data_IF_185091017759
#
_entry.id   IF_185091017759
#
_cell.length_a   1.000
_cell.length_b   1.000
_cell.length_c   1.000
_cell.angle_alpha   90.00
_cell.angle_beta   90.00
_cell.angle_gamma   90.00
#
_symmetry.space_group_name_H-M   'P 1'
#
loop_
_entity.id
_entity.type
_entity.pdbx_description
1 polymer ?
#
# COMPACT_ATOMS: atom_id res chain seq x y z
N UNK A 1 -0.01 -30.20 -33.67
CA UNK A 1 1.01 -29.13 -34.01
C UNK A 1 1.29 -28.91 -32.13
N UNK A 2 2.61 -29.62 -31.74
CA UNK A 2 2.92 -29.07 -30.22
C UNK A 2 3.88 -27.66 -30.45
N UNK A 3 3.14 -26.36 -29.58
CA UNK A 3 4.26 -25.49 -29.73
C UNK A 3 5.42 -26.01 -28.62
N UNK A 4 6.35 -25.81 -28.67
CA UNK A 4 7.30 -25.80 -28.22
C UNK A 4 7.75 -24.59 -27.16
N UNK A 5 7.33 -24.62 -25.65
CA UNK A 5 7.73 -23.75 -24.78
C UNK A 5 9.15 -23.59 -24.72
N UNK A 6 9.82 -22.52 -25.90
CA UNK A 6 11.34 -22.53 -25.63
C UNK A 6 11.83 -21.77 -24.20
N UNK A 7 12.54 -22.80 -23.85
CA UNK A 7 13.41 -22.71 -21.82
C UNK A 7 13.59 -20.83 -21.76
N UNK A 8 14.27 -20.48 -23.13
CA UNK A 8 14.50 -18.91 -22.70
C UNK A 8 13.59 -17.88 -22.88
N UNK A 9 12.64 -18.25 -23.32
CA UNK A 9 11.00 -17.60 -22.74
C UNK A 9 11.06 -17.56 -21.76
N UNK A 10 11.00 -18.62 -20.39
CA UNK A 10 10.66 -18.87 -19.35
C UNK A 10 11.77 -18.16 -18.62
N UNK A 11 13.30 -17.57 -18.92
CA UNK A 11 14.40 -16.82 -18.14
C UNK A 11 13.87 -15.43 -18.10
N UNK A 12 13.30 -14.83 -19.29
CA UNK A 12 12.78 -13.52 -19.38
C UNK A 12 11.98 -13.27 -18.61
N UNK A 13 10.94 -14.07 -18.55
CA UNK A 13 10.03 -13.74 -17.40
C UNK A 13 10.38 -13.57 -16.26
N UNK A 14 11.25 -14.99 -15.59
CA UNK A 14 11.37 -14.87 -14.45
C UNK A 14 12.69 -13.67 -13.82
N UNK A 15 13.02 -13.26 -14.48
CA UNK A 15 14.20 -12.23 -14.49
C UNK A 15 13.97 -11.11 -14.29
N UNK A 16 12.75 -10.53 -14.60
CA UNK A 16 11.74 -9.30 -14.56
C UNK A 16 10.62 -9.73 -13.28
N UNK A 17 10.35 -10.64 -12.90
CA UNK A 17 10.00 -10.84 -11.24
C UNK A 17 10.73 -10.60 -10.21
N UNK A 18 12.07 -10.86 -10.62
CA UNK A 18 13.29 -10.99 -9.49
C UNK A 18 13.93 -9.46 -9.35
N UNK A 19 13.72 -8.69 -10.53
CA UNK A 19 14.44 -7.32 -9.94
C UNK A 19 13.33 -6.59 -9.09
N UNK A 20 12.08 -6.83 -9.10
CA UNK A 20 11.00 -5.81 -8.40
C UNK A 20 11.31 -6.08 -7.39
N UNK A 21 11.78 -7.33 -6.78
CA UNK A 21 12.51 -7.74 -4.92
C UNK A 21 13.44 -7.31 -4.52
N UNK A 22 14.56 -7.40 -5.23
CA UNK A 22 15.53 -6.72 -4.89
C UNK A 22 15.45 -5.52 -4.94
N UNK A 23 14.86 -4.35 -5.86
CA UNK A 23 15.05 -2.85 -5.70
C UNK A 23 14.71 -2.15 -4.15
N UNK A 24 13.81 -2.71 -3.46
CA UNK A 24 13.58 -2.45 -2.17
C UNK A 24 14.51 -2.59 -1.28
N UNK A 25 14.84 -3.26 -0.83
CA UNK A 25 15.89 -3.80 0.25
C UNK A 25 17.62 -2.90 0.19
N UNK A 26 18.15 -1.92 -1.10
CA UNK A 26 18.72 -1.24 -1.58
C UNK A 26 19.11 0.46 -0.90
N UNK A 27 18.18 0.78 -0.09
CA UNK A 27 17.89 2.24 0.11
C UNK A 27 17.52 2.12 1.62
N UNK A 28 18.34 1.27 2.18
CA UNK A 28 18.21 1.13 3.66
C UNK A 28 19.39 2.34 4.03
N UNK A 29 19.82 3.07 3.47
CA UNK A 29 20.85 4.29 3.07
C UNK A 29 20.00 5.47 4.29
N UNK A 30 20.63 5.47 5.69
CA UNK A 30 20.72 6.59 6.36
C UNK A 30 19.68 7.59 6.17
N UNK A 31 19.01 7.56 7.02
CA UNK A 31 18.02 8.61 7.17
C UNK A 31 16.74 9.75 6.53
N UNK A 32 16.27 8.84 5.60
CA UNK A 32 14.90 9.67 4.98
C UNK A 32 14.13 8.45 5.12
N UNK A 33 12.23 9.33 6.17
CA UNK A 33 11.78 8.51 6.89
C UNK A 33 10.46 9.03 6.00
N UNK A 34 10.40 9.09 5.13
CA UNK A 34 9.34 9.22 4.07
C UNK A 34 9.79 7.69 2.63
N UNK A 35 9.01 7.17 2.29
CA UNK A 35 9.05 5.87 1.39
C UNK A 35 8.10 6.07 0.36
N UNK A 36 8.57 6.54 -1.57
CA UNK A 36 7.91 6.60 -2.18
C UNK A 36 8.14 5.37 -2.98
N UNK A 37 6.41 4.78 -3.47
CA UNK A 37 6.58 3.82 -4.45
C UNK A 37 4.88 4.39 -5.57
N UNK A 38 5.06 3.96 -6.74
CA UNK A 38 4.14 4.01 -8.01
C UNK A 38 3.60 2.99 -8.64
N UNK A 39 3.54 1.68 -7.95
CA UNK A 39 3.01 0.92 -8.18
C UNK A 39 2.68 0.09 -7.43
N UNK A 40 1.27 -0.39 -7.41
CA UNK A 40 0.16 -1.46 -6.77
C UNK A 40 1.53 -2.69 -6.39
N UNK A 41 1.23 -3.44 -5.27
CA UNK A 41 2.55 -5.02 -5.57
C UNK A 41 3.80 -4.49 -4.94
N UNK A 42 3.48 -3.23 -4.09
CA UNK A 42 5.10 -2.99 -3.93
C UNK A 42 4.85 -2.20 -2.44
N UNK A 43 6.04 -2.31 -2.14
CA UNK A 43 6.27 -2.63 -0.34
C UNK A 43 7.21 -1.08 -0.23
N UNK A 44 6.85 -0.69 1.27
CA UNK A 44 7.51 0.23 1.83
C UNK A 44 7.88 -0.47 2.98
N UNK A 45 9.27 0.17 3.51
CA UNK A 45 9.80 -0.07 4.77
C UNK A 45 9.77 1.54 5.66
N UNK A 46 9.19 1.58 6.57
CA UNK A 46 9.56 2.58 7.50
C UNK A 46 9.53 2.33 8.99
N UNK A 47 10.56 2.89 9.89
CA UNK A 47 10.50 2.70 11.12
C UNK A 47 10.48 0.76 11.20
N UNK A 48 11.24 0.29 10.24
CA UNK A 48 10.78 -1.23 10.16
C UNK A 48 9.28 -1.64 10.33
N UNK A 49 8.35 -1.10 9.73
CA UNK A 49 7.29 -1.61 9.96
C UNK A 49 7.09 -1.75 8.03
N UNK A 50 7.56 -2.99 7.49
CA UNK A 50 6.36 -3.11 6.40
C UNK A 50 5.33 -3.04 6.10
N UNK A 51 4.75 -1.85 4.61
CA UNK A 51 3.65 -2.03 4.80
C UNK A 51 3.44 -1.95 2.66
N UNK A 52 2.43 -3.04 2.25
CA UNK A 52 2.55 -3.23 1.03
C UNK A 52 1.02 -3.14 0.49
N UNK A 53 1.05 -1.82 -0.61
CA UNK A 53 -0.40 -1.73 -0.99
C UNK A 53 -0.33 -2.82 -2.05
N UNK A 54 -1.55 -3.75 -1.81
CA UNK A 54 -1.62 -5.22 -2.83
C UNK A 54 -2.57 -5.01 -3.95
N UNK A 55 -3.54 -4.04 -3.52
CA UNK A 55 -4.82 -3.83 -4.67
C UNK A 55 -5.32 -2.64 -4.65
N UNK A 56 -5.97 -2.01 -5.63
CA UNK A 56 -7.18 -0.77 -5.47
C UNK A 56 -8.50 -1.24 -6.04
N UNK A 57 -9.23 -0.43 -5.83
CA UNK A 57 -10.59 -0.99 -5.93
C UNK A 57 -11.33 0.19 -6.05
N UNK A 58 -12.55 -0.05 -7.16
CA UNK A 58 -13.46 1.15 -6.71
C UNK A 58 -15.10 0.79 -6.59
N UNK A 59 -15.64 1.01 -5.78
CA UNK A 59 -17.20 0.74 -5.47
C UNK A 59 -18.00 1.69 -6.12
N UNK A 60 -18.43 1.41 -7.59
CA UNK A 60 -19.26 2.71 -8.23
C UNK A 60 -20.85 3.43 -7.44
N UNK A 61 -21.44 1.60 -7.07
CA UNK A 61 -22.42 1.88 -5.85
C UNK A 61 -22.15 3.11 -4.88
N UNK A 62 -20.96 3.46 -4.61
CA UNK A 62 -20.83 4.12 -2.84
C UNK A 62 -19.85 5.32 -3.37
N UNK A 63 -19.42 5.53 -4.49
CA UNK A 63 -18.32 6.38 -5.00
C UNK A 63 -17.68 6.57 -3.70
N UNK A 64 -16.66 4.99 -3.89
CA UNK A 64 -15.88 4.61 -2.35
C UNK A 64 -14.35 4.37 -2.97
N UNK A 65 -13.14 4.67 -3.48
CA UNK A 65 -11.79 4.28 -3.43
C UNK A 65 -11.51 3.18 -2.58
N UNK A 66 -10.80 2.11 -2.46
CA UNK A 66 -10.84 1.61 -1.47
C UNK A 66 -9.40 0.78 -1.86
N UNK A 67 -8.36 0.54 -1.21
CA UNK A 67 -7.01 0.05 -0.99
C UNK A 67 -7.22 -0.87 -0.26
N UNK A 68 -6.57 -2.07 -0.60
CA UNK A 68 -5.86 -3.44 0.28
C UNK A 68 -4.58 -3.06 0.56
N UNK A 69 -4.07 -3.21 2.18
CA UNK A 69 -3.02 -3.60 1.90
C UNK A 69 -2.64 -4.47 3.23
N UNK A 70 -1.26 -4.91 3.30
CA UNK A 70 -0.72 -5.55 4.43
C UNK A 70 -0.07 -4.71 4.75
N UNK A 71 0.04 -5.03 6.55
CA UNK A 71 1.19 -3.97 7.37
C UNK A 71 1.81 -5.43 8.07
N UNK A 72 3.02 -5.27 8.24
CA UNK A 72 3.74 -6.19 9.38
C UNK A 72 4.95 -5.26 10.23
N UNK A 73 4.28 -5.54 11.74
CA UNK A 73 5.03 -4.80 12.55
C UNK A 73 6.37 -5.54 12.61
N UNK A 74 7.16 -5.50 12.12
CA UNK A 74 8.64 -6.38 12.21
C UNK A 74 9.26 -6.68 13.66
N UNK A 75 9.84 -7.50 14.06
CA UNK A 75 10.62 -7.85 15.07
C UNK A 75 11.57 -6.48 16.07
N UNK A 76 12.17 -6.13 15.14
CA UNK A 76 12.67 -4.95 15.32
C UNK A 76 12.24 -4.01 15.09
N UNK A 77 11.06 -3.44 14.70
CA UNK A 77 10.38 -2.04 14.54
C UNK A 77 11.04 -1.28 16.01
N UNK A 78 11.21 0.02 15.29
CA UNK A 78 11.67 1.14 16.36
C UNK A 78 10.22 1.50 17.04
N UNK A 79 8.98 1.24 16.67
CA UNK A 79 8.03 1.23 17.23
C UNK A 79 8.24 1.05 19.50
N UNK A 80 7.58 2.50 19.81
CA UNK A 80 7.70 1.76 21.49
C UNK A 80 6.76 0.98 21.94
N UNK A 81 5.60 0.46 21.02
CA UNK A 81 4.89 -0.57 21.14
C UNK A 81 5.38 -1.77 21.04
N UNK A 82 4.58 -2.75 21.59
CA UNK A 82 4.61 -4.40 21.78
C UNK A 82 3.39 -4.36 20.08
N UNK A 83 2.31 -3.32 20.18
CA UNK A 83 1.71 -3.35 18.60
C UNK A 83 1.54 -2.05 17.96
N UNK A 84 1.15 -2.29 16.65
CA UNK A 84 1.19 -1.01 16.39
C UNK A 84 -0.49 -0.65 16.22
N UNK A 85 -0.84 0.06 16.55
CA UNK A 85 -2.51 0.76 15.85
C UNK A 85 -2.45 1.10 14.55
N UNK A 86 -3.42 0.61 13.86
CA UNK A 86 -3.95 0.77 12.29
C UNK A 86 -5.35 1.39 12.38
N UNK A 87 -5.79 2.35 12.23
CA UNK A 87 -6.76 2.82 12.24
C UNK A 87 -6.81 4.26 11.18
N UNK A 88 -8.15 4.76 11.41
CA UNK A 88 -8.22 5.85 9.73
C UNK A 88 -7.47 6.93 10.37
N UNK A 89 -6.38 7.53 11.33
CA UNK A 89 -5.63 8.34 11.68
C UNK A 89 -4.32 8.43 11.20
N UNK A 90 -4.17 6.71 10.83
CA UNK A 90 -2.73 5.95 10.12
C UNK A 90 -2.96 6.59 8.56
N UNK A 91 -3.81 6.97 7.79
CA UNK A 91 -4.01 7.36 6.70
C UNK A 91 -4.47 8.77 5.83
N UNK A 92 -3.36 9.31 5.24
CA UNK A 92 -4.35 10.14 4.33
C UNK A 92 -4.56 10.08 2.31
N UNK A 93 -5.39 10.32 1.88
CA UNK A 93 -5.58 10.04 0.59
C UNK A 93 -5.76 11.43 0.02
N UNK A 94 -4.47 11.77 -0.91
CA UNK A 94 -4.38 12.77 -2.14
C UNK A 94 -5.09 12.77 -3.28
N UNK A 95 -5.63 13.40 -4.28
CA UNK A 95 -5.94 13.19 -5.66
C UNK A 95 -5.63 14.52 -6.31
N UNK A 96 -4.70 14.65 -7.05
CA UNK A 96 -4.47 16.09 -8.09
C UNK A 96 -4.02 16.72 -7.08
N UNK A 97 -2.60 16.28 -6.06
CA UNK A 97 -2.05 17.20 -5.03
C UNK A 97 -3.21 18.07 -3.81
N UNK A 98 -4.52 17.73 -3.63
CA UNK A 98 -4.91 17.77 -2.52
C UNK A 98 -5.72 17.03 -1.78
N UNK A 99 -5.96 17.14 -0.34
CA UNK A 99 -6.65 16.28 0.19
C UNK A 99 -7.60 15.78 0.19
N UNK A 100 -8.03 14.65 -0.21
CA UNK A 100 -9.14 13.92 -0.79
C UNK A 100 -10.43 13.24 0.36
N UNK A 101 -9.48 12.90 1.23
CA UNK A 101 -9.59 12.33 2.24
C UNK A 101 -8.74 11.59 3.71
N UNK A 102 -9.21 11.84 4.79
CA UNK A 102 -8.41 12.01 6.58
C UNK A 102 -9.59 11.30 7.11
N UNK A 103 -8.86 11.17 8.20
CA UNK A 103 -9.09 10.71 9.67
C UNK A 103 -10.54 10.82 9.87
N UNK A 104 -11.28 11.76 9.10
CA UNK A 104 -13.01 11.78 9.49
C UNK A 104 -13.44 10.82 8.12
N UNK A 105 -13.29 10.94 6.63
CA UNK A 105 -13.77 10.29 5.52
C UNK A 105 -13.01 9.26 5.08
N UNK A 106 -12.28 8.66 5.92
CA UNK A 106 -11.50 7.27 5.72
C UNK A 106 -12.55 6.49 6.67
N UNK A 107 -12.65 4.89 6.47
CA UNK A 107 -12.96 4.04 7.34
C UNK A 107 -11.62 2.59 7.21
N UNK A 108 -10.88 2.28 8.04
CA UNK A 108 -10.49 1.50 8.26
C UNK A 108 -11.02 0.17 8.67
N UNK A 109 -10.68 -1.23 8.35
CA UNK A 109 -11.48 -2.45 8.43
C UNK A 109 -10.10 -3.20 8.20
N UNK A 110 -9.94 -4.16 9.67
CA UNK A 110 -9.37 -5.52 9.27
C UNK A 110 -9.99 -6.97 9.69
N UNK A 111 -9.79 -7.70 8.53
CA UNK A 111 -10.41 -8.94 8.91
C UNK A 111 -9.75 -10.03 9.68
N UNK A 112 -8.48 -9.82 9.86
CA UNK A 112 -7.35 -10.60 11.01
C UNK A 112 -6.81 -10.02 12.20
N UNK A 113 -6.61 -8.38 12.09
CA UNK A 113 -6.20 -8.06 13.11
C UNK A 113 -7.09 -8.17 14.30
N UNK A 114 -7.17 -8.14 15.42
CA UNK A 114 -8.01 -7.61 16.84
C UNK A 114 -7.93 -6.33 17.24
N UNK A 115 -8.42 -5.90 17.31
CA UNK A 115 -8.65 -4.10 18.02
C UNK A 115 -8.03 -3.28 17.10
N UNK A 116 -7.64 -3.70 15.55
CA UNK A 116 -6.94 -2.74 14.70
C UNK A 116 -5.46 -2.87 15.00
N UNK A 117 -5.10 -3.79 16.05
CA UNK A 117 -3.42 -3.59 16.16
C UNK A 117 -2.30 -4.87 15.36
N UNK A 118 -1.85 -4.53 15.17
CA UNK A 118 -0.53 -5.45 14.75
C UNK A 118 0.32 -5.87 15.38
N UNK A 119 0.73 -7.33 16.74
CA UNK A 119 1.59 -7.22 17.33
C UNK A 119 2.93 -7.69 16.47
N UNK A 120 3.88 -7.27 17.52
CA UNK A 120 5.32 -7.40 17.10
C UNK A 120 5.78 -8.71 16.22
N UNK A 121 6.03 -9.10 15.08
CA UNK A 121 6.89 -9.85 14.27
C UNK A 121 5.01 -10.82 13.43
N UNK A 122 4.09 -10.28 14.02
CA UNK A 122 2.80 -10.06 12.96
C UNK A 122 2.18 -9.22 11.60
N UNK A 123 1.26 -9.80 10.57
CA UNK A 123 1.24 -8.79 9.32
C UNK A 123 -0.23 -9.17 9.33
N UNK A 124 -1.19 -8.14 9.08
CA UNK A 124 -2.33 -8.32 9.31
C UNK A 124 -2.56 -7.64 7.74
N UNK A 125 -4.16 -7.68 7.21
CA UNK A 125 -3.95 -6.76 6.17
C UNK A 125 -5.46 -6.05 6.78
N UNK A 126 -5.29 -4.38 6.01
CA UNK A 126 -6.27 -3.61 6.23
C UNK A 126 -7.05 -3.27 4.65
N UNK A 127 -8.04 -2.87 4.66
CA UNK A 127 -8.87 -1.93 3.76
C UNK A 127 -9.18 -0.62 4.49
N UNK A 128 -8.49 0.10 3.07
CA UNK A 128 -8.69 1.71 3.73
C UNK A 128 -10.09 2.05 2.38
N UNK A 129 -11.21 2.80 3.19
CA UNK A 129 -12.35 3.09 2.08
C UNK A 129 -12.34 4.43 2.33
N UNK A 130 -12.06 5.45 0.95
CA UNK A 130 -11.96 6.78 0.91
C UNK A 130 -13.51 7.13 0.18
N UNK A 131 -14.39 7.69 1.08
CA UNK A 131 -15.54 7.80 0.73
C UNK A 131 -15.82 9.21 -0.16
N UNK A 132 -16.72 9.25 -1.00
CA UNK A 132 -16.78 10.14 -1.79
C UNK A 132 -15.39 10.60 -2.96
N UNK A 133 -14.64 9.44 -2.99
CA UNK A 133 -13.63 9.20 -4.17
C UNK A 133 -13.75 8.52 -5.08
N UNK A 134 -13.74 8.78 -6.26
CA UNK A 134 -13.68 8.12 -7.42
C UNK A 134 -12.05 8.19 -8.32
N UNK A 135 -11.15 7.41 -7.85
CA UNK A 135 -10.00 7.37 -8.17
C UNK A 135 -10.00 7.01 -10.03
N UNK A 136 -10.84 6.38 -10.62
CA UNK A 136 -10.64 6.52 -12.19
C UNK A 136 -10.81 8.05 -13.01
N UNK A 137 -11.60 9.00 -12.36
CA UNK A 137 -11.56 10.76 -12.20
C UNK A 137 -10.50 11.42 -12.41
N UNK A 138 -9.20 10.91 -11.74
CA UNK A 138 -8.26 11.84 -10.83
C UNK A 138 -6.82 11.10 -11.97
N UNK A 139 -6.06 12.47 -12.22
CA UNK A 139 -4.41 11.98 -12.74
C UNK A 139 -3.72 11.30 -12.04
N UNK A 140 -4.29 11.90 -10.57
CA UNK A 140 -3.03 11.22 -9.70
C UNK A 140 -3.82 10.58 -8.56
N UNK A 141 -3.53 9.95 -8.07
CA UNK A 141 -3.91 9.51 -6.26
C UNK A 141 -3.11 9.25 -5.64
N UNK A 142 -2.52 9.68 -4.39
CA UNK A 142 -1.31 9.22 -3.39
C UNK A 142 -2.37 8.62 -2.11
N UNK A 143 -1.95 7.20 -1.49
CA UNK A 143 -2.20 7.08 -0.58
C UNK A 143 -0.72 7.11 0.64
N UNK A 144 -1.12 7.80 1.71
CA UNK A 144 -0.05 7.62 2.84
C UNK A 144 -0.51 7.47 3.92
N UNK A 145 0.49 6.11 4.37
CA UNK A 145 0.36 5.54 6.05
C UNK A 145 1.58 6.19 6.62
N UNK A 146 0.82 6.30 7.83
CA UNK A 146 1.56 6.92 9.09
C UNK A 146 2.14 5.57 10.28
N UNK A 147 2.91 5.12 10.07
CA UNK A 147 3.09 3.90 11.16
C UNK A 147 2.85 4.73 12.51
N UNK A 148 3.26 5.93 13.04
CA UNK A 148 3.04 6.57 14.00
C UNK A 148 2.42 7.66 13.67
N UNK A 149 1.09 8.08 13.42
CA UNK A 149 0.23 9.24 13.38
C UNK A 149 0.67 10.30 14.48
N UNK A 150 0.46 11.82 14.37
CA UNK A 150 0.19 12.97 14.99
C UNK A 150 1.84 13.34 15.67
N UNK A 151 2.86 12.80 15.86
CA UNK A 151 4.31 12.93 16.44
C UNK A 151 5.57 13.52 15.00
N UNK A 152 5.07 12.15 14.40
CA UNK A 152 6.35 11.84 13.79
C UNK A 152 6.04 11.78 12.07
N UNK A 153 5.33 12.90 11.48
CA UNK A 153 4.61 13.20 10.21
C UNK A 153 5.79 13.08 9.31
N UNK A 154 6.64 12.96 9.40
CA UNK A 154 8.25 13.15 8.55
C UNK A 154 8.52 11.55 7.90
N UNK A 155 7.52 10.32 9.06
CA UNK A 155 8.02 9.11 8.77
C UNK A 155 6.79 8.33 8.40
N UNK A 156 6.52 8.14 6.96
CA UNK A 156 5.21 7.86 6.52
C UNK A 156 5.91 6.90 4.76
N UNK A 157 4.64 6.19 4.31
CA UNK A 157 5.15 5.65 3.33
C UNK A 157 3.84 5.25 2.34
N UNK A 158 4.23 6.05 1.24
CA UNK A 158 3.29 6.74 -0.11
C UNK A 158 3.14 5.65 -1.37
N UNK A 159 1.84 5.94 -1.55
CA UNK A 159 1.87 5.06 -2.80
C UNK A 159 1.35 6.29 -4.13
N UNK A 160 1.73 6.76 -4.78
CA UNK A 160 1.43 7.80 -5.81
C UNK A 160 0.95 7.06 -7.25
N UNK A 161 -0.30 6.57 -7.32
CA UNK A 161 -0.39 6.45 -8.22
C UNK A 161 -1.29 7.20 -9.85
N UNK A 162 -0.57 6.86 -10.63
CA UNK A 162 -1.16 7.59 -11.60
C UNK A 162 -2.59 7.30 -12.44
N UNK A 163 -3.23 7.70 -13.32
CA UNK A 163 -4.16 7.63 -13.91
C UNK A 163 -4.06 6.13 -14.33
N UNK A 164 -3.17 6.42 -15.26
CA UNK A 164 -2.74 4.60 -16.11
C UNK A 164 -3.11 3.25 -15.28
N UNK A 165 -1.82 3.46 -13.80
CA UNK A 165 -2.12 2.69 -13.25
C UNK A 165 -3.56 2.23 -12.52
N UNK A 166 -4.04 3.33 -12.48
CA UNK A 166 -5.43 2.91 -11.78
C UNK A 166 -6.34 2.56 -12.10
N UNK A 167 -6.51 2.73 -13.91
CA UNK A 167 -7.59 2.00 -14.72
C UNK A 167 -6.92 0.64 -14.68
N UNK A 168 -5.71 0.00 -14.73
CA UNK A 168 -5.35 -0.94 -15.34
C UNK A 168 -5.15 -2.05 -13.90
N UNK A 169 -5.42 -1.10 -12.75
CA UNK A 169 -5.82 -2.15 -10.82
C UNK A 169 -7.14 -2.35 -11.03
N UNK A 170 -7.55 -1.21 -11.13
CA UNK A 170 -9.69 -1.11 -11.25
C UNK A 170 -10.03 -1.95 -12.11
N UNK A 171 -9.75 -2.27 -13.10
CA UNK A 171 -10.43 -2.88 -14.74
C UNK A 171 -10.34 -4.47 -14.26
N UNK A 172 -8.67 -4.67 -13.44
CA UNK A 172 -8.60 -6.30 -12.87
C UNK A 172 -9.35 -6.90 -12.33
N UNK A 173 -11.00 -7.71 -12.60
CA UNK A 173 -11.68 -8.20 -12.23
C UNK A 173 -10.52 -9.05 -10.88
N UNK A 174 -11.47 -9.04 -9.88
CA UNK A 174 -10.86 -9.62 -8.72
C UNK A 174 -10.41 -11.39 -8.92
N UNK A 175 -9.44 -11.27 -8.50
CA UNK A 175 -9.20 -13.31 -8.43
C UNK A 175 -8.65 -13.48 -7.36
N UNK A 176 -10.46 -14.47 -6.97
CA UNK A 176 -10.67 -15.46 -6.19
C UNK A 176 -10.01 -16.31 -6.22
#
# INVERSE_FOLDING_TARGET
>A
MTGEFSRRSFLKYTALTAVAVAGSSLLTGCGRYSAMQYHVGTSNTVLKVVSTLERVEYDAANTTTIFKLTVTNGPGSMLPLNALQVNAENFTVTADGYLAADGQNLRVTSPDATDQQVKKGETCTYYVYAKGLNALKKEEVTLTFYPRPGGLSDFNANWMLTKDVLKQEISTPSRT
#
